data_IF_784614803193
#
_entry.id   IF_784614803193
#
_cell.length_a   1.000
_cell.length_b   1.000
_cell.length_c   1.000
_cell.angle_alpha   90.00
_cell.angle_beta   90.00
_cell.angle_gamma   90.00
#
_symmetry.space_group_name_H-M   'P 1'
#
loop_
_entity.id
_entity.type
_entity.pdbx_description
1 polymer ?
#
# COMPACT_ATOMS: atom_id res chain seq x y z
N UNK A 1 -20.25 15.10 -16.81
CA UNK A 1 -19.88 15.28 -15.34
C UNK A 1 -18.41 15.34 -15.59
N UNK A 2 -17.54 16.54 -16.11
CA UNK A 2 -16.49 16.58 -16.16
C UNK A 2 -15.50 16.70 -14.70
N UNK A 3 -14.95 15.68 -14.07
CA UNK A 3 -14.10 15.16 -12.98
C UNK A 3 -12.80 16.13 -13.23
N UNK A 4 -12.37 17.16 -12.80
CA UNK A 4 -10.84 17.18 -12.53
C UNK A 4 -10.21 16.03 -12.21
N UNK A 5 -8.73 16.38 -13.01
CA UNK A 5 -7.58 15.48 -12.29
C UNK A 5 -7.50 15.13 -11.14
N UNK A 6 -7.38 16.48 -10.22
CA UNK A 6 -7.07 16.96 -8.96
C UNK A 6 -8.56 16.12 -8.27
N UNK A 7 -9.57 16.42 -8.44
CA UNK A 7 -10.80 15.57 -7.93
C UNK A 7 -10.51 13.98 -7.74
N UNK A 8 -10.13 13.82 -9.04
CA UNK A 8 -9.81 12.23 -9.18
C UNK A 8 -8.98 11.43 -8.50
N UNK A 9 -7.16 12.26 -8.46
CA UNK A 9 -6.43 12.12 -7.39
C UNK A 9 -7.26 11.79 -5.94
N UNK A 10 -7.35 13.01 -5.65
CA UNK A 10 -8.16 13.11 -3.92
C UNK A 10 -9.16 11.32 -3.97
N UNK A 11 -9.83 11.74 -4.79
CA UNK A 11 -10.82 10.27 -4.73
C UNK A 11 -9.76 8.96 -5.26
N UNK A 12 -8.69 8.88 -5.43
CA UNK A 12 -7.99 7.47 -5.08
C UNK A 12 -7.19 7.21 -4.20
N UNK A 13 -6.74 8.61 -3.03
CA UNK A 13 -6.45 8.90 -1.97
C UNK A 13 -7.19 8.57 -0.83
N UNK A 14 -8.63 8.57 -1.34
CA UNK A 14 -9.60 8.04 0.00
C UNK A 14 -10.36 6.90 -0.48
N UNK A 15 -10.10 6.48 -1.66
CA UNK A 15 -10.41 5.04 -1.58
C UNK A 15 -9.84 4.07 -1.06
N UNK A 16 -8.20 4.60 -1.25
CA UNK A 16 -7.26 3.49 -0.68
C UNK A 16 -7.09 3.57 0.75
N UNK A 17 -7.22 5.37 1.32
CA UNK A 17 -7.57 5.03 3.15
C UNK A 17 -8.84 4.46 3.60
N UNK A 18 -9.91 4.34 2.72
CA UNK A 18 -11.21 3.28 3.29
C UNK A 18 -10.90 1.70 3.38
N UNK A 19 -10.21 1.94 2.18
CA UNK A 19 -9.96 0.14 1.74
C UNK A 19 -8.53 -0.34 3.02
N UNK A 20 -7.59 0.21 2.97
CA UNK A 20 -6.78 0.23 4.22
C UNK A 20 -7.16 0.10 5.91
N UNK A 21 -8.09 1.32 6.11
CA UNK A 21 -8.99 1.44 7.07
C UNK A 21 -9.66 -0.26 7.12
N UNK A 22 -10.73 -0.45 6.22
CA UNK A 22 -11.38 -1.48 6.81
C UNK A 22 -10.36 -2.52 7.14
N UNK A 23 -9.32 -2.86 6.03
CA UNK A 23 -8.78 -4.22 6.64
C UNK A 23 -7.88 -3.60 7.87
N UNK A 24 -7.59 -2.60 8.27
CA UNK A 24 -7.04 -2.34 9.57
C UNK A 24 -8.36 -2.90 10.58
N UNK A 25 -9.44 -2.50 10.59
CA UNK A 25 -10.14 -2.71 11.57
C UNK A 25 -10.48 -4.50 11.41
N UNK A 26 -10.43 -4.82 10.51
CA UNK A 26 -10.59 -6.72 10.11
C UNK A 26 -9.91 -7.51 10.97
N UNK A 27 -8.79 -6.78 11.01
CA UNK A 27 -7.30 -7.41 11.58
C UNK A 27 -7.18 -7.35 12.55
N UNK A 28 -7.93 -5.90 13.31
CA UNK A 28 -7.98 -5.54 14.57
C UNK A 28 -8.41 -6.63 15.52
N UNK A 29 -9.65 -6.80 14.93
CA UNK A 29 -10.66 -7.67 15.84
C UNK A 29 -10.52 -8.91 16.11
N UNK A 30 -9.85 -9.57 14.67
CA UNK A 30 -8.93 -10.82 15.23
C UNK A 30 -7.95 -10.96 16.07
N UNK A 31 -7.29 -10.07 15.89
CA UNK A 31 -6.14 -9.54 17.17
C UNK A 31 -6.31 -9.81 18.47
N UNK A 32 -7.96 -9.16 18.38
CA UNK A 32 -8.45 -9.30 19.90
C UNK A 32 -9.17 -10.42 20.21
N UNK A 33 -9.00 -11.60 19.67
CA UNK A 33 -9.64 -12.56 19.86
C UNK A 33 -10.76 -13.00 18.93
N UNK A 34 -11.13 -12.30 18.13
CA UNK A 34 -13.05 -12.42 17.22
C UNK A 34 -12.18 -13.48 16.10
N UNK A 35 -12.83 -14.50 16.19
CA UNK A 35 -12.60 -15.63 14.92
C UNK A 35 -13.44 -15.36 13.90
N UNK A 36 -13.16 -14.50 13.10
CA UNK A 36 -13.67 -14.12 11.67
C UNK A 36 -12.32 -14.99 10.53
N UNK A 37 -13.07 -14.79 9.30
CA UNK A 37 -11.67 -14.66 8.00
C UNK A 37 -11.30 -13.90 7.50
N UNK A 38 -10.14 -14.08 7.58
CA UNK A 38 -9.38 -12.37 7.26
C UNK A 38 -9.50 -12.40 5.68
N UNK A 39 -10.23 -11.17 5.49
CA UNK A 39 -10.86 -10.51 4.13
C UNK A 39 -10.27 -10.67 2.78
N UNK A 40 -8.53 -10.59 3.14
CA UNK A 40 -7.81 -11.30 1.95
C UNK A 40 -7.47 -12.44 1.59
N UNK A 41 -7.61 -13.49 2.27
CA UNK A 41 -7.14 -14.39 2.03
C UNK A 41 -8.40 -15.96 2.38
N UNK A 42 -9.50 -15.51 3.25
CA UNK A 42 -10.25 -16.32 4.09
C UNK A 42 -9.81 -17.23 5.36
N UNK A 43 -8.67 -16.88 5.42
CA UNK A 43 -7.69 -17.82 6.38
C UNK A 43 -8.70 -17.60 7.77
N UNK A 44 -8.88 -18.45 8.61
CA UNK A 44 -9.37 -18.44 10.04
C UNK A 44 -8.34 -19.00 10.96
N UNK A 45 -6.75 -18.06 11.48
CA UNK A 45 -6.34 -18.47 12.48
C UNK A 45 -6.57 -18.17 13.33
N UNK A 46 -5.75 -18.77 14.51
CA UNK A 46 -5.77 -19.12 15.65
C UNK A 46 -4.84 -18.91 16.21
N UNK A 47 -4.69 -18.72 17.71
CA UNK A 47 -3.12 -18.17 18.20
C UNK A 47 -2.54 -17.17 18.82
N UNK A 48 -1.74 -16.89 19.92
CA UNK A 48 -0.77 -15.99 19.44
C UNK A 48 -0.50 -15.16 18.81
N UNK A 49 0.40 -16.17 18.03
CA UNK A 49 1.25 -15.72 17.21
C UNK A 49 0.80 -15.04 15.70
N UNK A 50 -0.83 -15.90 15.74
CA UNK A 50 -1.44 -15.18 14.85
C UNK A 50 -1.76 -13.66 14.74
N UNK A 51 -2.77 -13.75 15.80
CA UNK A 51 -3.14 -12.50 16.98
C UNK A 51 -2.10 -11.40 16.60
N UNK A 52 -0.81 -11.80 17.10
CA UNK A 52 -0.04 -10.96 16.97
C UNK A 52 0.66 -10.26 15.70
N UNK A 53 0.52 -10.94 14.77
CA UNK A 53 1.09 -10.92 13.41
C UNK A 53 -0.39 -9.94 12.86
N UNK A 54 -1.57 -10.57 13.24
CA UNK A 54 -2.98 -9.52 12.58
C UNK A 54 -2.71 -7.66 13.32
N UNK A 55 -2.18 -8.23 14.58
CA UNK A 55 -2.18 -6.58 15.44
C UNK A 55 -1.09 -5.65 14.93
N UNK A 56 0.08 -6.06 14.38
CA UNK A 56 1.11 -5.65 13.77
C UNK A 56 0.59 -5.09 11.99
N UNK A 57 0.02 -5.97 11.95
CA UNK A 57 -0.51 -5.90 10.21
C UNK A 57 -1.40 -4.32 10.23
N UNK A 58 -2.78 -4.16 11.21
CA UNK A 58 -3.82 -3.40 11.47
C UNK A 58 -2.51 -2.25 11.72
N UNK A 59 -1.86 -2.51 12.84
CA UNK A 59 -0.90 -1.02 12.82
C UNK A 59 -0.27 -0.23 11.25
N UNK A 60 0.09 -1.20 10.53
CA UNK A 60 0.68 -0.86 9.63
C UNK A 60 -0.46 0.13 8.31
N UNK A 61 -1.53 -0.92 8.36
CA UNK A 61 -2.82 -0.61 7.76
C UNK A 61 -3.79 0.95 7.97
N UNK A 62 -3.64 1.01 9.92
CA UNK A 62 -3.91 2.25 10.53
C UNK A 62 -3.41 3.27 9.60
N UNK A 63 -1.83 3.30 10.07
CA UNK A 63 -0.98 4.27 9.31
C UNK A 63 -1.24 4.58 8.37
N UNK A 64 -1.11 3.30 7.28
CA UNK A 64 -1.36 3.72 5.96
C UNK A 64 -2.44 4.53 5.44
N UNK A 65 -3.57 3.91 6.13
CA UNK A 65 -4.62 4.87 6.24
C UNK A 65 -4.76 6.30 6.53
N UNK A 66 -4.22 6.73 7.64
CA UNK A 66 -4.10 8.11 7.95
C UNK A 66 -2.65 8.83 6.51
N UNK A 67 -1.76 7.88 6.07
CA UNK A 67 -1.15 8.57 5.30
C UNK A 67 -1.69 9.08 3.93
N UNK A 68 -2.40 8.13 3.81
CA UNK A 68 -3.60 8.25 2.37
C UNK A 68 -4.85 9.91 2.81
N UNK A 69 -5.31 9.35 3.80
CA UNK A 69 -5.80 10.76 4.16
C UNK A 69 -5.30 12.19 4.39
N UNK A 70 -3.94 12.28 4.42
CA UNK A 70 -3.06 13.13 4.58
C UNK A 70 -2.80 13.43 2.82
N UNK A 71 -2.23 12.61 1.92
CA UNK A 71 -2.29 12.33 0.46
C UNK A 71 -2.96 13.36 0.10
N UNK A 72 -3.95 12.80 0.51
CA UNK A 72 -5.72 13.27 -0.43
C UNK A 72 -6.31 14.95 0.07
N UNK A 73 -5.53 15.69 0.88
CA UNK A 73 -5.29 16.83 1.15
C UNK A 73 -4.64 17.74 0.31
N UNK A 74 -3.54 17.39 -0.20
CA UNK A 74 -2.37 17.59 -1.57
C UNK A 74 -1.81 16.68 -2.10
N UNK A 75 -2.63 16.25 -3.12
CA UNK A 75 -2.13 14.96 -3.58
C UNK A 75 -0.94 15.12 -4.55
N UNK A 76 -0.85 16.16 -5.31
CA UNK A 76 0.33 16.83 -6.44
C UNK A 76 1.51 17.19 -5.47
N UNK A 77 1.23 18.09 -4.44
CA UNK A 77 2.47 18.05 -3.57
C UNK A 77 2.47 17.11 -2.74
N UNK A 78 2.03 16.06 -2.41
CA UNK A 78 2.13 14.40 -1.48
C UNK A 78 2.51 14.07 -2.31
N UNK A 79 3.46 13.60 -3.45
CA UNK A 79 3.81 13.03 -4.84
C UNK A 79 5.00 11.80 -4.53
N UNK A 80 5.40 12.08 -2.90
CA UNK A 80 6.73 11.71 -2.42
C UNK A 80 6.01 9.81 -1.87
N UNK A 81 4.67 10.18 -1.57
CA UNK A 81 3.88 8.75 -1.23
C UNK A 81 4.04 7.70 -2.28
N UNK A 82 4.79 8.39 -3.81
CA UNK A 82 4.78 7.15 -4.61
C UNK A 82 5.50 6.67 -4.26
N UNK A 83 7.35 7.08 -3.95
CA UNK A 83 8.43 6.77 -3.88
C UNK A 83 8.05 5.64 -2.47
N UNK A 84 7.36 6.36 -1.39
CA UNK A 84 7.46 5.49 -0.28
C UNK A 84 6.37 4.21 -0.65
N UNK A 85 5.71 4.30 -0.98
CA UNK A 85 4.86 2.88 -1.34
C UNK A 85 6.00 2.09 -2.60
N UNK A 86 6.70 2.76 -3.36
CA UNK A 86 7.53 1.54 -4.55
C UNK A 86 8.66 1.17 -3.57
N UNK A 87 9.09 1.81 -2.23
CA UNK A 87 10.42 0.99 -1.28
C UNK A 87 9.63 0.05 -0.82
N UNK A 88 8.74 0.30 0.27
CA UNK A 88 7.60 -0.60 0.68
C UNK A 88 7.41 -1.86 -0.06
N UNK A 89 6.68 -1.66 -1.19
CA UNK A 89 6.42 -3.16 -2.10
C UNK A 89 7.72 -3.64 -2.51
N UNK A 90 8.73 -3.01 -2.75
CA UNK A 90 10.14 -3.85 -3.33
C UNK A 90 10.64 -4.42 -1.81
N UNK A 91 10.83 -3.43 -0.72
CA UNK A 91 11.57 -4.23 0.46
C UNK A 91 10.25 -5.76 0.77
N UNK A 92 9.41 -5.49 0.56
CA UNK A 92 8.59 -6.73 0.81
C UNK A 92 8.53 -7.77 0.38
N UNK A 93 9.00 -7.89 -0.91
CA UNK A 93 9.40 -8.76 -2.17
C UNK A 93 10.80 -9.59 -1.00
N UNK A 94 11.63 -8.45 -1.11
CA UNK A 94 12.78 -8.69 -0.52
C UNK A 94 12.79 -9.71 0.86
N UNK A 95 11.86 -9.19 1.52
CA UNK A 95 11.78 -9.85 2.87
C UNK A 95 11.02 -11.42 3.08
N UNK A 96 9.70 -11.31 1.74
CA UNK A 96 9.28 -12.74 1.22
C UNK A 96 10.80 -13.78 0.53
N UNK A 97 11.24 -13.43 -0.44
CA UNK A 97 12.61 -14.08 -1.05
C UNK A 97 13.81 -14.32 0.51
N UNK A 98 13.72 -13.37 0.95
CA UNK A 98 14.61 -13.98 1.60
C UNK A 98 14.53 -14.78 3.32
N UNK A 99 13.28 -14.76 3.84
CA UNK A 99 12.57 -15.08 5.28
C UNK A 99 11.94 -16.74 4.58
N UNK A 100 10.61 -15.91 3.78
CA UNK A 100 9.78 -17.08 3.53
C UNK A 100 9.63 -17.65 2.38
N UNK A 101 10.87 -17.60 1.66
CA UNK A 101 11.02 -18.73 0.17
C UNK A 101 10.88 -19.86 0.35
N UNK A 102 11.34 -20.74 1.61
CA UNK A 102 11.28 -22.12 1.79
C UNK A 102 9.73 -22.43 2.45
N UNK A 103 8.94 -21.48 2.59
CA UNK A 103 7.52 -21.66 3.01
C UNK A 103 6.66 -21.39 2.05
N UNK A 104 6.58 -20.19 1.11
CA UNK A 104 5.32 -19.94 0.39
C UNK A 104 5.75 -20.47 -1.19
N UNK A 105 6.70 -21.17 -1.51
CA UNK A 105 6.92 -21.88 -3.18
C UNK A 105 5.38 -22.02 -3.76
N UNK A 106 5.69 -22.10 -5.17
CA UNK A 106 4.59 -22.18 -5.84
C UNK A 106 4.57 -20.98 -6.51
N UNK A 107 3.71 -21.13 -7.80
CA UNK A 107 2.91 -20.71 -8.75
C UNK A 107 2.48 -19.17 -7.95
N UNK A 108 1.52 -19.27 -6.52
CA UNK A 108 0.84 -18.15 -5.77
C UNK A 108 1.84 -17.24 -5.31
N UNK A 109 3.36 -17.72 -4.97
CA UNK A 109 4.28 -16.85 -4.42
C UNK A 109 4.75 -15.80 -5.78
N UNK A 110 5.15 -16.38 -6.79
CA UNK A 110 5.65 -16.02 -8.13
C UNK A 110 4.62 -14.96 -8.66
N UNK A 111 3.02 -15.26 -8.32
CA UNK A 111 2.60 -14.20 -8.60
C UNK A 111 2.25 -12.94 -7.77
N UNK A 112 2.68 -13.50 -6.57
CA UNK A 112 2.57 -12.38 -5.80
C UNK A 112 3.97 -11.57 -5.47
N UNK A 113 4.64 -12.11 -5.95
CA UNK A 113 5.87 -11.39 -5.85
C UNK A 113 6.03 -10.25 -7.18
N UNK A 114 6.01 -11.04 -8.87
CA UNK A 114 5.67 -10.29 -9.73
C UNK A 114 4.50 -9.23 -9.88
N UNK A 115 3.62 -8.67 -9.36
CA UNK A 115 2.67 -8.13 -8.76
C UNK A 115 3.22 -6.72 -8.20
N UNK A 116 3.82 -6.91 -6.92
CA UNK A 116 4.64 -6.49 -6.23
C UNK A 116 5.68 -5.53 -6.92
N UNK A 117 6.70 -6.29 -7.68
CA UNK A 117 7.82 -5.35 -8.63
C UNK A 117 7.12 -4.72 -9.28
N UNK A 118 6.10 -5.52 -10.45
CA UNK A 118 5.55 -4.50 -11.28
C UNK A 118 5.00 -2.91 -10.44
N UNK A 119 4.29 -2.98 -9.58
CA UNK A 119 3.92 -1.71 -8.94
C UNK A 119 4.53 -0.87 -8.28
N UNK A 120 5.84 -1.65 -7.65
CA UNK A 120 7.20 -0.73 -7.11
C UNK A 120 7.36 -0.31 -8.87
N UNK A 121 7.93 -0.77 -9.57
CA UNK A 121 8.24 0.07 -11.03
C UNK A 121 7.53 1.08 -11.18
N UNK A 122 6.46 0.96 -11.38
CA UNK A 122 4.85 1.67 -12.22
C UNK A 122 5.06 3.07 -11.10
N UNK A 123 5.02 2.83 -10.08
CA UNK A 123 4.94 3.76 -8.76
C UNK A 123 6.12 4.38 -8.69
N UNK A 124 7.70 3.97 -8.88
CA UNK A 124 8.82 4.51 -8.89
C UNK A 124 8.89 5.69 -10.21
N UNK A 125 8.69 5.05 -11.58
CA UNK A 125 8.62 5.42 -13.06
C UNK A 125 7.46 6.91 -12.94
N UNK A 126 6.19 6.81 -12.11
CA UNK A 126 5.39 7.90 -12.42
C UNK A 126 5.75 9.08 -11.31
N UNK A 127 6.49 8.34 -9.83
CA UNK A 127 7.15 9.66 -9.36
C UNK A 127 8.15 10.34 -10.20
N UNK A 128 9.45 9.53 -10.66
CA UNK A 128 10.60 10.34 -11.63
C UNK A 128 10.06 10.98 -12.62
N UNK A 129 9.17 10.63 -13.06
CA UNK A 129 8.20 11.61 -14.33
C UNK A 129 7.85 12.62 -13.66
N UNK A 130 6.98 12.63 -12.57
CA UNK A 130 6.64 13.81 -11.91
C UNK A 130 7.35 14.81 -11.68
N UNK A 131 8.78 14.87 -11.33
CA UNK A 131 9.96 15.17 -10.95
C UNK A 131 10.21 15.87 -11.89
N UNK A 132 10.62 15.35 -13.20
CA UNK A 132 11.05 15.68 -14.61
C UNK A 132 10.14 17.10 -15.00
N UNK A 133 8.71 16.83 -15.12
CA UNK A 133 7.64 17.79 -15.37
C UNK A 133 7.33 18.94 -14.90
N UNK A 134 7.98 18.93 -13.73
CA UNK A 134 8.28 20.21 -12.46
C UNK A 134 9.20 21.05 -12.95
N UNK A 135 10.30 20.34 -13.27
CA UNK A 135 11.58 20.96 -13.93
C UNK A 135 11.09 21.79 -15.04
N UNK A 136 10.90 21.16 -15.81
CA UNK A 136 10.42 21.58 -17.49
C UNK A 136 9.51 22.85 -17.30
N UNK A 137 8.64 22.92 -16.11
CA UNK A 137 7.57 23.96 -15.80
C UNK A 137 8.67 24.88 -15.42
N UNK A 138 9.28 25.02 -14.24
CA UNK A 138 10.34 25.71 -13.90
C UNK A 138 11.27 26.40 -15.17
N UNK A 139 11.57 25.75 -15.70
CA UNK A 139 13.16 26.25 -17.15
C UNK A 139 12.24 26.57 -18.08
N UNK A 140 10.85 26.97 -18.35
CA UNK A 140 10.36 27.78 -19.65
C UNK A 140 9.61 29.07 -18.67
N UNK A 141 9.81 29.47 -17.84
CA UNK A 141 9.81 30.28 -17.16
C UNK A 141 10.73 31.31 -16.99
N UNK A 142 12.08 31.12 -17.07
CA UNK A 142 13.38 31.52 -17.31
C UNK A 142 13.84 31.74 -18.02
#
# INVERSE_FOLDING_TARGET
MKISSNSMLKFMFILGAVIDGALAVSWFLIASGVRIPNILNGHAGTGSDYQLAMFVGAMFMAAWSALLVWGAIKPVERRGLLLITSVFLFLSVIIEVVFFSSMLGGAGFAFGATKRIFLSVLAAAIYFYSLKNKESHIGAHL
#
